data_IF_370139321666
#
_entry.id   IF_370139321666
#
_cell.length_a   1.000
_cell.length_b   1.000
_cell.length_c   1.000
_cell.angle_alpha   90.00
_cell.angle_beta   90.00
_cell.angle_gamma   90.00
#
_symmetry.space_group_name_H-M   'P 1'
#
loop_
_entity.id
_entity.type
_entity.pdbx_description
1 polymer ?
#
# COMPACT_ATOMS: atom_id res chain seq x y z
N UNK A 1 6.90 37.20 -7.60
CA UNK A 1 5.64 36.44 -7.24
C UNK A 1 4.85 35.32 -7.42
N UNK A 2 5.72 34.18 -7.13
CA UNK A 2 5.22 32.65 -7.75
C UNK A 2 3.99 31.98 -7.83
N UNK A 3 3.71 32.44 -9.05
CA UNK A 3 2.34 31.63 -9.93
C UNK A 3 1.63 30.16 -8.89
N UNK A 4 1.01 30.36 -7.95
CA UNK A 4 0.47 29.23 -6.97
C UNK A 4 0.05 28.21 -8.24
N UNK A 5 1.17 27.05 -8.05
CA UNK A 5 1.20 25.82 -9.06
C UNK A 5 -0.20 24.83 -8.01
N UNK A 6 -1.35 24.88 -9.16
CA UNK A 6 -2.11 24.06 -8.55
C UNK A 6 -1.92 22.42 -7.97
N UNK A 7 -2.40 22.23 -7.03
CA UNK A 7 -1.59 20.80 -6.27
C UNK A 7 -2.14 19.75 -7.32
N UNK A 8 -1.10 19.63 -7.53
CA UNK A 8 -0.84 17.59 -7.94
C UNK A 8 -1.70 16.98 -7.66
N UNK A 9 -1.97 15.87 -8.81
CA UNK A 9 -2.77 14.89 -8.18
C UNK A 9 -2.33 13.83 -6.94
N UNK A 10 -1.27 13.71 -7.11
CA UNK A 10 -0.24 13.40 -6.23
C UNK A 10 -0.17 13.94 -4.80
N UNK A 11 -0.25 15.36 -5.08
CA UNK A 11 -0.27 15.91 -3.62
C UNK A 11 -1.76 15.95 -3.13
N UNK A 12 -2.41 16.03 -3.79
CA UNK A 12 -3.62 16.17 -3.22
C UNK A 12 -3.73 14.88 -2.61
N UNK A 13 -3.61 13.53 -3.28
CA UNK A 13 -3.52 12.13 -2.55
C UNK A 13 -2.65 11.84 -1.35
N UNK A 14 -1.82 13.13 -1.14
CA UNK A 14 -0.95 13.29 0.01
C UNK A 14 -1.79 13.26 1.13
N UNK A 15 -1.98 14.85 0.75
CA UNK A 15 -2.84 15.34 1.59
C UNK A 15 -3.79 14.96 2.23
N UNK A 16 -4.67 14.06 1.55
CA UNK A 16 -5.88 13.48 1.97
C UNK A 16 -6.05 12.30 3.00
N UNK A 17 -4.29 11.56 1.93
CA UNK A 17 -4.44 10.37 3.29
C UNK A 17 -3.58 10.77 4.95
N UNK A 18 -2.70 12.49 4.66
CA UNK A 18 -2.26 12.74 5.96
C UNK A 18 -3.57 13.41 6.81
N UNK A 19 -4.92 13.15 6.52
CA UNK A 19 -6.08 13.93 6.76
C UNK A 19 -6.20 12.90 7.55
N UNK A 20 -6.71 11.50 6.80
CA UNK A 20 -6.92 10.08 7.51
C UNK A 20 -6.09 9.95 8.79
N UNK A 21 -4.73 9.93 8.66
CA UNK A 21 -4.16 9.99 9.88
C UNK A 21 -3.71 10.76 11.16
N UNK A 22 -3.99 11.91 10.55
CA UNK A 22 -3.78 13.10 11.36
C UNK A 22 -5.27 12.75 12.71
N UNK A 23 -6.48 12.79 12.22
CA UNK A 23 -7.89 12.58 12.22
C UNK A 23 -7.98 11.51 13.10
N UNK A 24 -7.03 10.27 12.53
CA UNK A 24 -7.61 8.98 13.13
C UNK A 24 -8.44 8.56 13.59
N UNK A 25 -9.56 8.76 12.39
CA UNK A 25 -11.25 9.00 12.86
C UNK A 25 -12.10 7.90 11.17
N UNK A 26 -13.21 7.40 11.37
CA UNK A 26 -13.85 7.11 10.08
C UNK A 26 -15.00 8.30 9.45
N UNK A 27 -14.91 8.36 8.07
CA UNK A 27 -15.66 9.40 7.52
C UNK A 27 -16.47 8.56 6.35
N UNK A 28 -17.33 9.33 6.60
CA UNK A 28 -18.42 9.52 5.00
C UNK A 28 -17.91 10.42 3.95
N UNK A 29 -18.10 9.85 2.69
CA UNK A 29 -17.72 10.78 1.73
C UNK A 29 -18.14 12.43 1.79
N UNK A 30 -19.49 12.62 2.16
CA UNK A 30 -19.49 13.81 3.06
C UNK A 30 -19.10 14.61 3.70
N UNK A 31 -18.51 13.88 4.44
CA UNK A 31 -17.36 14.95 5.37
C UNK A 31 -16.42 14.65 4.70
N UNK A 32 -15.61 14.45 4.00
CA UNK A 32 -14.46 14.49 3.23
C UNK A 32 -14.54 15.33 2.43
N UNK A 33 -15.79 15.63 1.77
CA UNK A 33 -15.73 16.77 0.97
C UNK A 33 -16.21 18.12 1.49
N UNK A 34 -16.38 18.28 2.67
CA UNK A 34 -16.03 19.56 3.39
C UNK A 34 -14.97 19.54 4.11
N UNK A 35 -14.25 18.81 4.23
CA UNK A 35 -12.61 18.75 5.09
C UNK A 35 -11.77 18.87 4.15
N UNK A 36 -11.61 18.38 3.05
CA UNK A 36 -11.07 18.02 2.01
C UNK A 36 -10.65 19.81 1.65
N UNK A 37 -11.56 20.37 1.02
CA UNK A 37 -11.67 21.56 0.69
C UNK A 37 -11.08 23.05 1.66
N UNK A 38 -11.45 22.10 2.99
CA UNK A 38 -11.20 23.13 4.24
C UNK A 38 -10.07 22.96 4.71
N UNK A 39 -9.41 21.65 4.48
CA UNK A 39 -8.17 21.47 5.99
C UNK A 39 -7.02 20.97 4.83
N UNK A 40 -7.26 20.96 3.70
CA UNK A 40 -6.30 20.67 3.00
C UNK A 40 -5.89 21.19 1.62
N UNK A 41 -7.33 22.18 1.31
CA UNK A 41 -7.20 23.39 0.29
C UNK A 41 -7.55 22.31 -1.14
N UNK A 42 -8.20 21.09 -0.91
CA UNK A 42 -8.48 20.24 -2.33
C UNK A 42 -9.73 20.02 -3.08
N UNK A 43 -9.39 20.35 -4.22
CA UNK A 43 -10.83 21.00 -4.49
C UNK A 43 -11.81 19.89 -4.27
N UNK A 44 -13.40 20.47 -4.06
CA UNK A 44 -13.97 19.58 -4.02
C UNK A 44 -14.69 18.65 -4.71
N UNK A 45 -14.79 18.87 -5.89
CA UNK A 45 -15.29 17.53 -7.05
C UNK A 45 -14.02 16.80 -7.13
N UNK A 46 -12.61 17.10 -6.81
CA UNK A 46 -11.34 15.83 -6.73
C UNK A 46 -11.31 15.06 -5.55
N UNK A 47 -12.19 15.38 -4.63
CA UNK A 47 -11.91 15.17 -3.61
C UNK A 47 -12.68 13.20 -3.31
N UNK A 48 -14.01 12.94 -4.18
CA UNK A 48 -14.13 11.70 -4.73
C UNK A 48 -12.81 11.00 -5.68
N UNK A 49 -12.65 11.19 -6.41
CA UNK A 49 -11.66 10.46 -7.04
C UNK A 49 -10.43 10.54 -6.72
N UNK A 50 -9.98 11.16 -5.73
CA UNK A 50 -8.63 11.03 -4.78
C UNK A 50 -9.08 10.19 -3.83
N UNK A 51 -9.69 10.33 -3.18
CA UNK A 51 -10.29 9.09 -2.07
C UNK A 51 -10.67 7.50 -2.41
N UNK A 52 -11.36 7.43 -4.04
CA UNK A 52 -11.34 6.47 -4.61
C UNK A 52 -9.70 5.65 -5.01
N UNK A 53 -8.92 6.59 -5.79
CA UNK A 53 -7.47 6.32 -6.02
C UNK A 53 -6.99 5.93 -4.71
N UNK A 54 -7.31 6.43 -3.66
CA UNK A 54 -6.75 5.79 -2.34
C UNK A 54 -7.12 4.75 -1.91
N UNK A 55 -8.41 4.31 -2.13
CA UNK A 55 -8.86 2.73 -1.65
C UNK A 55 -8.51 1.74 -3.10
N UNK A 56 -7.77 2.33 -4.45
CA UNK A 56 -7.63 1.60 -5.53
C UNK A 56 -6.12 0.93 -4.60
N UNK A 57 -5.72 1.85 -4.15
CA UNK A 57 -4.06 1.33 -4.03
C UNK A 57 -3.64 1.15 -2.25
N UNK A 58 -4.81 0.44 -1.78
CA UNK A 58 -4.89 -0.49 -0.86
C UNK A 58 -4.49 0.59 0.66
N UNK A 59 -4.47 2.12 0.82
CA UNK A 59 -3.93 2.88 1.56
C UNK A 59 -4.85 3.77 2.21
N UNK A 60 -6.27 3.63 1.75
CA UNK A 60 -7.44 4.03 2.41
C UNK A 60 -8.56 2.75 2.39
N UNK A 61 -9.15 2.25 3.86
CA UNK A 61 -9.53 1.19 3.73
C UNK A 61 -11.59 1.56 3.48
N UNK A 62 -12.43 0.98 2.86
CA UNK A 62 -13.55 1.42 2.76
C UNK A 62 -14.91 0.11 3.64
N UNK A 63 -15.77 0.60 3.41
CA UNK A 63 -16.55 -0.62 4.22
C UNK A 63 -18.03 0.12 3.92
N UNK A 64 -19.01 -0.57 3.46
CA UNK A 64 -20.75 -0.19 3.58
C UNK A 64 -21.73 -1.21 4.73
N UNK A 65 -21.81 -0.10 5.45
CA UNK A 65 -22.66 -0.29 6.62
C UNK A 65 -23.90 0.34 6.49
N UNK A 66 -24.71 -1.12 6.02
CA UNK A 66 -26.03 -0.51 5.65
C UNK A 66 -26.50 0.24 4.39
N UNK A 67 -26.36 1.53 4.05
CA UNK A 67 -26.81 2.63 3.29
C UNK A 67 -25.73 3.57 2.76
N UNK A 68 -24.66 3.67 3.89
CA UNK A 68 -23.44 4.70 4.07
C UNK A 68 -22.47 3.31 3.73
N UNK A 69 -21.66 4.27 3.38
CA UNK A 69 -20.01 3.87 2.71
C UNK A 69 -19.05 4.88 3.55
N UNK A 70 -17.99 3.99 4.85
CA UNK A 70 -17.35 4.94 5.62
C UNK A 70 -15.68 4.74 4.87
N UNK A 71 -15.12 5.47 5.28
CA UNK A 71 -13.50 5.44 4.89
C UNK A 71 -12.65 5.43 5.29
N UNK A 72 -11.66 4.97 5.99
CA UNK A 72 -10.59 5.10 7.41
C UNK A 72 -9.51 4.92 6.74
N UNK A 73 -8.39 5.21 7.45
CA UNK A 73 -6.84 4.87 7.17
C UNK A 73 -6.07 4.85 8.22
N UNK A 74 -5.73 4.29 9.24
CA UNK A 74 -4.81 4.51 10.42
C UNK A 74 -3.19 3.52 9.72
N UNK A 75 -2.37 4.85 10.47
CA UNK A 75 -1.41 4.36 10.52
C UNK A 75 -0.09 2.87 10.54
N UNK A 76 -0.89 2.84 11.77
CA UNK A 76 -0.58 1.21 12.20
C UNK A 76 -0.85 0.04 11.00
N UNK A 77 -1.81 0.27 10.30
CA UNK A 77 -2.21 -0.66 9.16
C UNK A 77 -0.88 -0.36 8.38
N UNK A 78 -1.12 0.49 7.65
CA UNK A 78 0.13 0.92 6.60
C UNK A 78 1.55 0.21 7.47
N UNK A 79 2.08 0.17 8.39
CA UNK A 79 3.44 -0.52 9.23
C UNK A 79 3.17 -2.11 9.25
N UNK A 80 1.82 -2.30 9.30
CA UNK A 80 1.68 -4.08 9.56
C UNK A 80 1.66 -4.44 8.32
N UNK A 81 0.87 -4.30 7.23
CA UNK A 81 0.90 -4.48 5.80
C UNK A 81 2.10 -4.16 5.53
N UNK A 82 3.22 -3.21 5.69
CA UNK A 82 4.61 -3.42 5.17
C UNK A 82 5.44 -4.62 6.07
N UNK A 83 5.34 -4.98 6.82
CA UNK A 83 6.02 -5.54 8.00
C UNK A 83 5.33 -7.31 7.79
N UNK A 84 4.20 -7.38 7.09
CA UNK A 84 3.78 -8.54 6.88
C UNK A 84 4.21 -9.16 5.63
N UNK A 85 4.58 -7.82 4.33
CA UNK A 85 4.78 -8.14 2.83
C UNK A 85 6.53 -8.36 3.24
N UNK A 86 7.12 -7.78 4.03
CA UNK A 86 8.54 -7.96 4.39
C UNK A 86 8.89 -9.48 4.79
N UNK A 87 8.15 -9.68 5.75
CA UNK A 87 8.08 -10.97 6.34
C UNK A 87 7.91 -12.00 4.89
N UNK A 88 7.00 -12.12 4.09
CA UNK A 88 6.44 -13.01 2.98
C UNK A 88 8.17 -13.31 2.12
N UNK A 89 8.42 -11.84 1.67
CA UNK A 89 9.78 -11.78 1.10
C UNK A 89 11.04 -12.51 1.45
N UNK A 90 10.85 -12.41 3.03
CA UNK A 90 12.25 -13.24 3.60
C UNK A 90 12.09 -14.78 3.60
N UNK A 91 10.40 -14.91 3.58
CA UNK A 91 10.05 -16.35 3.85
C UNK A 91 10.43 -16.81 2.23
N UNK A 92 10.40 -16.19 1.45
CA UNK A 92 10.39 -16.47 0.09
C UNK A 92 11.80 -16.77 -0.55
N UNK A 93 12.59 -15.78 -0.23
CA UNK A 93 14.41 -15.84 0.08
C UNK A 93 15.03 -17.07 0.55
N UNK A 94 14.55 -17.05 1.73
CA UNK A 94 14.57 -18.09 2.39
C UNK A 94 14.31 -19.68 1.84
N UNK A 95 13.48 -20.07 1.31
CA UNK A 95 12.58 -21.04 0.24
C UNK A 95 13.61 -21.42 -0.97
N UNK A 96 13.24 -19.79 -1.49
CA UNK A 96 14.61 -19.90 -3.06
C UNK A 96 16.20 -20.63 -2.50
N UNK A 97 17.01 -19.85 -1.44
CA UNK A 97 18.11 -20.07 -1.02
C UNK A 97 18.35 -21.82 -0.52
N UNK A 98 17.28 -22.14 -0.09
CA UNK A 98 17.17 -23.43 0.58
C UNK A 98 16.89 -24.37 -1.09
N UNK A 99 16.03 -24.55 -1.63
CA UNK A 99 16.29 -24.70 -2.96
C UNK A 99 17.45 -24.64 -3.79
N UNK A 100 18.12 -23.67 -3.97
CA UNK A 100 19.26 -23.18 -4.71
C UNK A 100 20.69 -24.25 -4.11
N UNK A 101 20.91 -24.20 -2.89
CA UNK A 101 21.49 -25.12 -2.14
C UNK A 101 21.36 -26.57 -1.94
N UNK A 102 19.84 -27.07 -2.43
CA UNK A 102 19.24 -28.39 -2.15
C UNK A 102 20.14 -29.06 -3.89
N UNK A 103 19.46 -27.92 -5.01
CA UNK A 103 19.78 -28.18 -6.58
C UNK A 103 21.73 -28.44 -6.69
N UNK A 104 21.86 -27.20 -6.09
CA UNK A 104 23.65 -27.70 -5.78
C UNK A 104 24.19 -28.78 -5.81
N UNK A 105 23.43 -29.45 -4.61
CA UNK A 105 23.77 -30.68 -4.14
C UNK A 105 23.30 -31.98 -4.65
N UNK A 106 22.49 -31.76 -5.31
CA UNK A 106 21.97 -32.54 -6.27
C UNK A 106 22.79 -32.68 -7.62
N UNK A 107 23.43 -31.13 -8.30
CA UNK A 107 24.34 -31.41 -9.45
C UNK A 107 25.32 -31.95 -9.00
N UNK A 108 26.11 -31.59 -7.66
CA UNK A 108 27.59 -32.22 -7.69
C UNK A 108 27.35 -33.57 -7.38
N UNK A 109 26.19 -34.34 -6.58
CA UNK A 109 26.13 -35.76 -6.65
C UNK A 109 26.04 -36.21 -8.13
N UNK A 110 25.08 -35.99 -9.46
CA UNK A 110 25.22 -36.21 -10.42
C UNK A 110 26.54 -36.13 -11.06
N UNK A 111 27.87 -34.92 -11.29
CA UNK A 111 28.63 -34.90 -11.27
C UNK A 111 29.77 -35.88 -11.18
N UNK A 112 29.66 -36.05 -9.65
CA UNK A 112 30.59 -37.25 -8.81
C UNK A 112 30.16 -38.82 -9.54
N UNK A 113 28.93 -39.06 -9.92
CA UNK A 113 28.55 -40.19 -10.05
C UNK A 113 29.27 -40.17 -12.59
N UNK A 114 28.99 -38.99 -12.80
CA UNK A 114 29.46 -39.14 -14.02
C UNK A 114 30.46 -39.97 -13.94
N UNK A 115 31.98 -38.92 -13.61
CA UNK A 115 33.59 -39.47 -13.29
C UNK A 115 33.48 -40.86 -12.79
N UNK A 116 32.72 -41.34 -12.27
CA UNK A 116 32.47 -42.77 -11.83
C UNK A 116 32.54 -43.80 -12.39
N UNK A 117 32.11 -43.54 -13.78
CA UNK A 117 31.69 -44.54 -15.34
C UNK A 117 32.95 -44.35 -15.92
N UNK A 118 33.47 -43.29 -16.32
CA UNK A 118 34.38 -43.50 -17.37
C UNK A 118 35.97 -43.95 -16.63
#
# INVERSE_FOLDING_TARGET
MSKKKGLSGEEKRHRMLELFHQKKDVFVLKELEKMGPKEKGIVMQSVKDVVQSLVSDDLVETDKIGSSTYFWSFPSKAINTKMQRKKDLMQKMKDLSRKSLELDSELKKVEMSADEME
#
